data_IF_442287787337
#
_entry.id   IF_442287787337
#
_cell.length_a   1.000
_cell.length_b   1.000
_cell.length_c   1.000
_cell.angle_alpha   90.00
_cell.angle_beta   90.00
_cell.angle_gamma   90.00
#
_symmetry.space_group_name_H-M   'P 1'
#
loop_
_entity.id
_entity.type
_entity.pdbx_description
1 polymer ?
#
# COMPACT_ATOMS: atom_id res chain seq x y z
N UNK A 1 -18.98 4.20 2.20
CA UNK A 1 -17.89 4.63 1.32
C UNK A 1 -18.06 3.05 0.20
N UNK A 2 -18.13 3.46 -0.67
CA UNK A 2 -17.95 2.11 -1.88
C UNK A 2 -16.41 1.76 -2.29
N UNK A 3 -16.21 0.53 -1.89
CA UNK A 3 -14.22 0.07 -1.71
C UNK A 3 -14.68 -0.96 -2.88
N UNK A 4 -13.73 -1.07 -3.84
CA UNK A 4 -13.39 -1.99 -4.51
C UNK A 4 -11.92 -2.90 -4.35
N UNK A 5 -12.14 -3.72 -3.67
CA UNK A 5 -10.54 -4.59 -3.03
C UNK A 5 -10.23 -5.23 -4.49
N UNK A 6 -9.36 -5.02 -5.55
CA UNK A 6 -9.18 -6.00 -6.43
C UNK A 6 -8.35 -7.08 -6.57
N UNK A 7 -8.45 -7.93 -6.94
CA UNK A 7 -7.46 -9.06 -7.15
C UNK A 7 -7.28 -9.77 -5.40
N UNK A 8 -8.01 -9.74 -4.40
CA UNK A 8 -8.16 -10.38 -2.94
C UNK A 8 -9.00 -11.26 -3.13
N UNK A 9 -8.56 -12.48 -2.82
CA UNK A 9 -9.48 -13.90 -2.65
C UNK A 9 -9.50 -14.26 -1.55
N UNK A 10 -8.53 -13.32 -0.41
CA UNK A 10 -8.51 -13.79 1.24
C UNK A 10 -10.05 -12.90 1.91
N UNK A 11 -10.29 -11.59 1.36
CA UNK A 11 -11.18 -10.75 1.93
C UNK A 11 -10.58 -10.37 3.39
N UNK A 12 -9.50 -10.17 3.59
CA UNK A 12 -8.80 -9.42 4.75
C UNK A 12 -9.15 -7.77 4.57
N UNK A 13 -8.77 -7.33 3.62
CA UNK A 13 -9.06 -6.29 3.78
C UNK A 13 -10.41 -5.62 3.32
N UNK A 14 -11.42 -6.64 2.77
CA UNK A 14 -12.56 -6.58 2.44
C UNK A 14 -13.67 -6.05 4.15
N UNK A 15 -12.60 -7.38 4.55
CA UNK A 15 -13.08 -7.66 6.35
C UNK A 15 -13.28 -6.94 6.92
N UNK A 16 -11.95 -5.59 7.33
CA UNK A 16 -11.45 -4.67 7.52
C UNK A 16 -12.61 -3.55 7.63
N UNK A 17 -13.10 -3.17 6.03
CA UNK A 17 -13.76 -2.07 5.55
C UNK A 17 -15.03 -2.18 5.97
N UNK A 18 -15.27 -3.82 6.06
CA UNK A 18 -16.63 -4.03 6.48
C UNK A 18 -17.27 -3.49 8.36
N UNK A 19 -16.15 -4.18 9.05
CA UNK A 19 -16.57 -3.76 10.11
C UNK A 19 -16.57 -2.62 10.72
N UNK A 20 -16.21 -1.77 9.22
CA UNK A 20 -15.88 -0.16 9.82
C UNK A 20 -17.41 0.31 9.01
N UNK A 21 -18.01 -0.49 8.75
CA UNK A 21 -18.98 0.04 7.75
C UNK A 21 -19.45 0.20 6.79
N UNK A 22 -18.16 0.23 5.52
CA UNK A 22 -17.83 0.51 4.42
C UNK A 22 -18.74 -0.41 3.38
N UNK A 23 -19.41 0.06 2.48
CA UNK A 23 -20.06 -0.96 1.02
C UNK A 23 -18.56 -1.24 0.45
N UNK A 24 -17.77 -2.56 0.95
CA UNK A 24 -16.97 -3.34 0.27
C UNK A 24 -16.74 -4.67 0.14
N UNK A 25 -15.97 -4.40 -1.53
CA UNK A 25 -16.31 -5.85 -1.89
C UNK A 25 -14.67 -6.34 -2.92
N UNK A 26 -14.46 -7.21 -2.20
CA UNK A 26 -13.40 -8.06 -3.09
C UNK A 26 -14.02 -8.97 -4.41
N UNK A 27 -12.43 -8.93 -5.15
CA UNK A 27 -12.91 -9.25 -6.69
C UNK A 27 -11.66 -10.08 -6.94
N UNK A 28 -11.72 -11.14 -7.60
CA UNK A 28 -10.90 -12.11 -7.50
C UNK A 28 -11.07 -13.31 -9.14
N UNK A 29 -10.57 -14.04 -9.67
CA UNK A 29 -10.87 -15.44 -10.20
C UNK A 29 -11.20 -16.82 -9.55
N UNK A 30 -10.46 -16.76 -8.31
CA UNK A 30 -10.64 -17.85 -7.35
C UNK A 30 -11.87 -17.39 -6.47
N UNK A 31 -12.83 -18.44 -6.04
CA UNK A 31 -13.81 -18.21 -5.19
C UNK A 31 -13.01 -17.42 -3.84
N UNK A 32 -13.89 -16.65 -3.00
CA UNK A 32 -12.70 -16.28 -2.24
C UNK A 32 -12.97 -17.40 -0.37
N UNK A 33 -12.19 -17.14 0.22
CA UNK A 33 -11.24 -17.72 1.01
C UNK A 33 -11.87 -17.12 2.74
N UNK A 34 -12.64 -15.85 2.98
CA UNK A 34 -12.59 -14.99 3.53
C UNK A 34 -13.81 -15.54 4.24
N UNK A 35 -15.08 -16.21 3.19
CA UNK A 35 -16.32 -16.76 3.84
C UNK A 35 -17.26 -15.58 3.78
N UNK A 36 -17.21 -14.99 2.81
CA UNK A 36 -18.11 -13.83 2.90
C UNK A 36 -18.72 -13.66 1.29
N UNK A 37 -18.99 -14.75 0.15
CA UNK A 37 -19.56 -14.42 -0.81
C UNK A 37 -19.95 -13.73 -1.41
N UNK A 38 -21.21 -13.22 -0.46
CA UNK A 38 -22.14 -12.13 -1.30
C UNK A 38 -21.04 -10.68 -0.80
N UNK A 39 -20.00 -10.75 -0.72
CA UNK A 39 -19.45 -9.62 -1.03
C UNK A 39 -17.84 -9.42 -1.89
N UNK A 40 -18.08 -10.70 -2.31
CA UNK A 40 -17.24 -11.11 -3.61
C UNK A 40 -17.67 -11.39 -5.10
N UNK A 41 -16.96 -10.43 -5.62
CA UNK A 41 -17.18 -10.76 -7.53
C UNK A 41 -16.36 -11.76 -7.80
N UNK A 42 -16.99 -12.65 -8.27
CA UNK A 42 -15.75 -14.38 -8.62
C UNK A 42 -15.51 -14.32 -10.58
N UNK A 43 -14.90 -12.54 -10.50
CA UNK A 43 -14.36 -12.52 -11.92
C UNK A 43 -13.21 -11.81 -12.38
N UNK A 44 -13.11 -11.18 -13.62
CA UNK A 44 -12.06 -10.52 -13.89
C UNK A 44 -12.23 -9.00 -13.60
N UNK A 45 -11.40 -8.14 -12.75
CA UNK A 45 -12.01 -6.79 -12.28
C UNK A 45 -11.86 -5.56 -12.99
N UNK A 46 -11.44 -5.76 -14.29
CA UNK A 46 -11.12 -4.95 -15.47
C UNK A 46 -12.99 -4.42 -15.49
N UNK A 47 -13.96 -4.75 -16.12
CA UNK A 47 -15.08 -4.42 -16.30
C UNK A 47 -15.81 -3.75 -14.60
N UNK A 48 -15.27 -4.16 -13.71
CA UNK A 48 -15.39 -3.28 -12.35
C UNK A 48 -14.87 -1.81 -12.13
N UNK A 49 -13.78 -1.17 -13.17
CA UNK A 49 -13.02 -0.20 -12.31
C UNK A 49 -13.47 0.74 -13.26
N UNK A 50 -14.52 0.70 -14.64
CA UNK A 50 -15.20 1.96 -14.76
C UNK A 50 -16.81 2.29 -14.13
N UNK A 51 -16.81 1.31 -13.30
CA UNK A 51 -18.01 1.51 -12.05
C UNK A 51 -17.23 2.79 -11.13
N UNK A 52 -18.60 3.44 -10.40
CA UNK A 52 -18.07 4.42 -9.40
C UNK A 52 -17.72 3.73 -7.93
N UNK A 53 -16.41 3.93 -7.63
CA UNK A 53 -15.91 3.43 -6.26
C UNK A 53 -15.08 4.96 -6.10
N UNK A 54 -15.26 5.04 -4.70
CA UNK A 54 -14.73 5.93 -3.87
C UNK A 54 -13.34 5.71 -3.18
N UNK A 55 -12.91 4.23 -3.49
CA UNK A 55 -11.31 3.80 -2.86
C UNK A 55 -11.29 2.34 -3.68
N UNK A 56 -10.57 2.36 -4.17
CA UNK A 56 -9.82 0.95 -5.35
C UNK A 56 -8.35 0.74 -4.07
N UNK A 57 -8.11 -0.44 -3.70
CA UNK A 57 -7.12 -1.31 -3.01
C UNK A 57 -6.76 -2.46 -4.10
N UNK A 58 -5.68 -2.67 -4.63
CA UNK A 58 -5.47 -3.61 -5.50
C UNK A 58 -4.49 -4.28 -5.18
N UNK A 59 -4.21 -5.50 -5.55
CA UNK A 59 -3.31 -6.80 -4.83
C UNK A 59 -3.01 -7.54 -6.65
N UNK A 60 -2.31 -6.73 -7.47
CA UNK A 60 -2.06 -7.60 -8.68
C UNK A 60 -1.06 -8.62 -8.30
N UNK A 61 -1.16 -9.91 -9.35
CA UNK A 61 -0.92 -10.72 -9.14
C UNK A 61 1.20 -10.70 -9.58
N UNK A 62 1.73 -11.01 -8.52
CA UNK A 62 3.04 -10.48 -8.10
C UNK A 62 4.18 -11.83 -8.65
N UNK A 63 3.52 -12.43 -9.21
CA UNK A 63 4.09 -13.71 -9.84
C UNK A 63 5.76 -13.05 -10.81
N UNK A 64 4.88 -12.15 -11.81
CA UNK A 64 5.91 -11.68 -12.76
C UNK A 64 6.72 -10.43 -13.09
N UNK A 65 6.00 -9.59 -12.01
CA UNK A 65 6.87 -8.66 -11.33
C UNK A 65 7.72 -7.94 -9.95
N UNK A 66 7.72 -9.14 -9.03
CA UNK A 66 8.28 -9.34 -7.79
C UNK A 66 10.22 -9.93 -8.56
N UNK A 67 10.89 -9.13 -7.52
CA UNK A 67 12.37 -9.91 -7.84
C UNK A 67 12.48 -11.12 -7.64
N UNK A 68 11.65 -12.27 -6.94
CA UNK A 68 11.34 -13.60 -6.49
C UNK A 68 11.14 -14.33 -7.96
N UNK A 69 10.00 -13.52 -8.52
CA UNK A 69 9.35 -14.09 -9.64
C UNK A 69 10.56 -13.94 -11.10
N UNK A 70 11.62 -12.69 -10.81
CA UNK A 70 12.59 -12.37 -12.07
C UNK A 70 13.35 -13.17 -11.82
N UNK A 71 13.94 -13.96 -10.68
CA UNK A 71 15.26 -15.06 -10.40
C UNK A 71 15.16 -16.13 -11.49
N UNK A 72 13.62 -16.42 -11.61
CA UNK A 72 13.93 -17.22 -13.04
C UNK A 72 14.25 -16.68 -14.11
N UNK A 73 14.12 -15.74 -14.68
CA UNK A 73 14.93 -15.25 -16.07
C UNK A 73 16.14 -15.72 -16.18
N UNK A 74 16.69 -15.82 -15.23
CA UNK A 74 18.49 -15.82 -14.80
C UNK A 74 18.82 -17.38 -14.47
N UNK A 75 18.07 -18.40 -14.41
CA UNK A 75 17.61 -19.75 -14.41
C UNK A 75 18.70 -20.78 -15.17
N UNK A 76 19.59 -21.11 -14.19
CA UNK A 76 20.65 -21.74 -15.14
C UNK A 76 19.81 -22.64 -16.05
N UNK A 77 19.61 -22.69 -17.33
CA UNK A 77 19.54 -23.80 -18.63
C UNK A 77 18.46 -23.23 -18.50
N UNK A 78 17.76 -21.94 -18.81
CA UNK A 78 16.76 -21.38 -19.33
C UNK A 78 16.84 -21.22 -20.99
N UNK A 79 15.64 -21.96 -21.30
CA UNK A 79 15.85 -21.41 -23.05
C UNK A 79 15.41 -20.19 -23.09
N UNK A 80 15.97 -19.53 -24.35
CA UNK A 80 15.18 -18.07 -25.28
C UNK A 80 13.97 -18.19 -24.90
N UNK A 81 13.32 -19.38 -25.44
CA UNK A 81 11.71 -18.76 -25.68
C UNK A 81 11.16 -18.98 -24.13
N UNK A 82 11.38 -19.41 -23.33
CA UNK A 82 10.89 -19.61 -22.09
C UNK A 82 11.12 -17.97 -21.06
N UNK A 83 12.39 -17.52 -21.61
CA UNK A 83 12.80 -16.21 -21.11
C UNK A 83 11.86 -15.27 -21.38
N UNK A 84 12.20 -15.38 -23.44
CA UNK A 84 10.83 -14.56 -24.18
C UNK A 84 9.88 -14.51 -23.31
N UNK A 85 8.84 -15.51 -23.41
CA UNK A 85 7.56 -15.78 -23.15
C UNK A 85 7.16 -15.22 -21.60
N UNK A 86 8.23 -15.69 -20.79
CA UNK A 86 8.12 -14.98 -19.15
C UNK A 86 8.18 -13.04 -18.98
N UNK A 87 9.03 -12.44 -20.39
CA UNK A 87 8.96 -10.90 -20.11
C UNK A 87 8.19 -10.55 -20.85
N UNK A 88 7.03 -11.41 -21.89
CA UNK A 88 5.68 -11.16 -22.28
C UNK A 88 4.99 -10.81 -21.23
N UNK A 89 4.65 -12.13 -20.36
CA UNK A 89 3.84 -12.07 -19.08
C UNK A 89 4.30 -11.16 -17.99
N UNK A 90 5.46 -10.66 -17.38
CA UNK A 90 6.18 -9.37 -17.18
C UNK A 90 5.01 -8.16 -17.39
N UNK A 91 5.31 -7.23 -18.63
CA UNK A 91 4.93 -6.90 -19.39
C UNK A 91 3.57 -6.63 -19.37
N UNK A 92 2.67 -7.68 -19.97
CA UNK A 92 1.25 -7.69 -19.78
C UNK A 92 1.02 -7.86 -17.96
N UNK A 93 1.71 -8.43 -17.44
CA UNK A 93 1.42 -8.00 -15.91
C UNK A 93 1.08 -6.47 -15.12
N UNK A 94 2.65 -5.76 -15.83
CA UNK A 94 2.70 -4.26 -15.71
C UNK A 94 1.98 -3.59 -15.89
N UNK A 95 1.07 -3.72 -17.87
CA UNK A 95 0.36 -3.39 -17.89
C UNK A 95 -1.21 -3.20 -17.06
N UNK A 96 -1.52 -4.57 -16.70
CA UNK A 96 -2.76 -5.27 -15.75
C UNK A 96 -2.71 -3.91 -14.54
N UNK A 97 -1.89 -3.87 -13.74
CA UNK A 97 -1.90 -2.64 -12.09
C UNK A 97 -1.78 -1.65 -13.27
N UNK A 98 -1.39 -1.03 -14.06
CA UNK A 98 -1.31 0.30 -14.55
C UNK A 98 -2.84 0.57 -15.29
N UNK A 99 -3.72 -0.43 -15.75
CA UNK A 99 -4.92 -0.34 -16.07
C UNK A 99 -5.75 -0.19 -14.84
N UNK A 100 -5.74 -0.74 -13.69
CA UNK A 100 -6.41 -0.50 -12.35
C UNK A 100 -6.13 1.16 -11.72
N UNK A 101 -4.69 1.30 -11.60
CA UNK A 101 -4.00 2.49 -11.59
C UNK A 101 -4.81 3.69 -12.34
N UNK A 102 -4.54 3.63 -13.66
CA UNK A 102 -5.47 4.37 -14.35
C UNK A 102 -6.96 4.94 -14.55
N UNK A 103 -7.71 3.73 -13.59
CA UNK A 103 -9.31 3.68 -13.86
C UNK A 103 -9.37 5.32 -12.78
N UNK A 104 -11.21 5.80 -13.21
CA UNK A 104 -11.70 6.98 -12.76
C UNK A 104 -11.22 7.05 -11.31
N UNK A 105 -11.45 6.33 -10.88
CA UNK A 105 -10.98 6.58 -8.97
C UNK A 105 -10.21 7.03 -8.88
N UNK A 106 -10.58 8.12 -8.07
CA UNK A 106 -9.55 9.36 -7.62
C UNK A 106 -8.42 8.90 -6.03
N UNK A 107 -8.97 7.81 -5.73
CA UNK A 107 -8.28 7.21 -4.55
C UNK A 107 -8.10 5.96 -4.63
N UNK A 108 -6.40 5.26 -4.99
CA UNK A 108 -6.13 3.77 -5.48
C UNK A 108 -4.84 3.77 -4.61
N UNK A 109 -4.92 2.63 -4.58
CA UNK A 109 -3.49 1.93 -3.57
C UNK A 109 -2.99 0.88 -4.67
N UNK A 110 -2.15 0.49 -5.24
CA UNK A 110 -1.58 -0.95 -5.67
C UNK A 110 -0.47 -1.27 -4.44
N UNK A 111 -0.89 -2.39 -4.11
CA UNK A 111 0.24 -3.22 -3.44
C UNK A 111 1.01 -4.53 -4.54
N UNK A 112 2.46 -4.42 -4.11
CA UNK A 112 3.13 -5.52 -4.45
C UNK A 112 4.05 -5.40 -3.55
N UNK A 113 5.23 -6.63 -4.08
CA UNK A 113 6.31 -7.08 -3.66
C UNK A 113 7.38 -6.25 -4.25
N UNK A 114 8.96 -5.75 -3.66
CA UNK A 114 9.90 -5.76 -3.86
C UNK A 114 10.51 -5.80 -5.71
N UNK A 115 10.14 -5.60 -7.01
CA UNK A 115 10.46 -5.56 -7.85
C UNK A 115 10.24 -4.65 -9.07
N UNK A 116 9.66 -5.74 -10.34
CA UNK A 116 9.39 -4.99 -11.68
C UNK A 116 8.33 -3.34 -11.79
N UNK A 117 7.48 -3.07 -11.07
CA UNK A 117 7.11 -2.09 -10.89
C UNK A 117 7.72 -0.62 -10.73
N UNK A 118 8.70 -0.88 -9.70
CA UNK A 118 9.69 0.12 -9.16
C UNK A 118 10.36 0.28 -10.13
N UNK A 119 11.21 -0.04 -11.39
CA UNK A 119 11.92 0.19 -11.93
C UNK A 119 11.35 -0.11 -13.83
N UNK A 120 10.43 -0.53 -13.89
CA UNK A 120 9.26 -0.45 -15.27
C UNK A 120 8.46 0.51 -15.58
N UNK A 121 8.24 1.14 -14.47
CA UNK A 121 7.50 2.00 -13.81
C UNK A 121 7.16 3.26 -13.26
N UNK A 122 7.74 3.72 -12.08
CA UNK A 122 7.79 4.36 -10.92
C UNK A 122 8.00 3.87 -9.32
N UNK A 123 9.23 4.73 -8.75
CA UNK A 123 8.97 4.61 -7.31
C UNK A 123 7.98 4.25 -6.86
N UNK A 124 7.87 2.99 -5.72
CA UNK A 124 6.59 3.11 -4.70
C UNK A 124 6.88 4.34 -3.75
N UNK A 125 5.97 5.21 -3.51
CA UNK A 125 5.30 6.14 -2.61
C UNK A 125 5.29 5.85 -0.91
N UNK A 126 4.98 4.14 -0.72
CA UNK A 126 5.41 3.89 0.21
C UNK A 126 6.37 2.62 0.51
N UNK A 127 7.14 2.22 1.20
CA UNK A 127 7.36 0.69 1.48
C UNK A 127 7.06 0.42 3.10
N UNK A 128 6.28 -0.49 3.09
CA UNK A 128 5.82 -0.72 4.59
C UNK A 128 5.87 -2.32 4.66
N UNK A 129 6.42 -2.92 6.25
CA UNK A 129 6.34 -4.12 6.56
C UNK A 129 6.03 -4.54 7.99
N UNK A 130 5.48 -5.65 7.43
CA UNK A 130 3.94 -6.21 8.78
C UNK A 130 4.42 -5.83 10.06
N UNK A 131 5.35 -6.21 10.95
CA UNK A 131 5.98 -5.54 12.11
C UNK A 131 5.55 -4.10 13.07
N UNK A 132 5.67 -3.28 11.61
CA UNK A 132 5.19 -1.77 11.87
C UNK A 132 3.31 -2.07 12.02
N UNK A 133 3.14 -2.77 12.13
CA UNK A 133 1.60 -3.15 12.09
C UNK A 133 1.12 -4.50 13.06
N UNK A 134 1.89 -5.16 13.87
CA UNK A 134 1.86 -5.71 14.69
C UNK A 134 2.52 -7.15 14.38
N UNK A 135 2.89 -7.59 13.46
CA UNK A 135 2.84 -9.15 13.33
C UNK A 135 4.50 -8.93 12.86
N UNK A 136 5.71 -10.11 13.84
CA UNK A 136 7.29 -9.99 13.67
C UNK A 136 7.50 -10.74 12.43
N UNK A 137 7.12 -10.11 11.17
CA UNK A 137 7.33 -10.24 9.82
C UNK A 137 8.90 -9.29 9.17
N UNK A 138 9.11 -9.41 8.78
CA UNK A 138 9.61 -8.62 7.94
C UNK A 138 9.96 -8.58 6.10
N UNK A 139 8.84 -7.99 5.84
CA UNK A 139 8.60 -8.51 4.29
C UNK A 139 8.57 -7.59 3.83
N UNK A 140 9.29 -6.94 3.15
CA UNK A 140 9.20 -5.50 2.12
C UNK A 140 7.83 -5.52 1.79
N UNK A 141 6.88 -4.70 1.57
CA UNK A 141 5.62 -4.44 0.63
C UNK A 141 5.72 -2.95 0.25
N UNK A 142 5.26 -2.93 -1.15
CA UNK A 142 5.48 -1.34 -1.63
C UNK A 142 3.86 -1.06 -2.03
N UNK A 143 3.71 0.10 -1.85
CA UNK A 143 2.24 0.87 -2.06
C UNK A 143 2.94 1.55 -3.01
N UNK A 144 1.87 1.87 -4.54
CA UNK A 144 1.67 2.96 -5.17
C UNK A 144 0.45 3.52 -5.09
N UNK A 145 0.75 4.79 -4.23
CA UNK A 145 -0.95 5.68 -4.23
C UNK A 145 -1.01 6.48 -4.96
N UNK A 146 -2.72 6.73 -5.19
CA UNK A 146 -3.46 8.23 -5.92
C UNK A 146 -4.25 9.30 -5.10
N UNK A 147 -4.30 9.63 -4.63
CA UNK A 147 -4.72 10.15 -3.81
C UNK A 147 -5.47 9.73 -2.47
N UNK A 148 -3.74 8.97 -2.33
CA UNK A 148 -4.50 8.65 -0.27
C UNK A 148 -2.80 8.85 0.31
N UNK A 149 -3.10 9.36 1.34
CA UNK A 149 -2.07 9.36 2.54
C UNK A 149 -1.33 8.28 2.83
N UNK A 150 0.19 8.49 2.90
CA UNK A 150 1.06 7.41 3.56
C UNK A 150 0.22 6.66 4.75
N UNK A 151 0.67 5.18 4.78
CA UNK A 151 0.02 4.57 5.90
C UNK A 151 0.97 5.04 6.99
N UNK A 152 -0.07 5.28 8.25
CA UNK A 152 1.18 5.13 9.51
C UNK A 152 1.17 4.04 10.26
N UNK A 153 1.94 3.53 10.81
CA UNK A 153 1.88 2.14 11.47
C UNK A 153 1.31 2.26 13.03
N UNK A 154 0.71 1.67 13.24
CA UNK A 154 -0.05 1.09 14.12
C UNK A 154 0.17 0.72 15.24
N UNK A 155 1.50 -0.49 15.61
CA UNK A 155 1.47 -1.45 16.25
C UNK A 155 2.97 -1.67 15.90
N UNK A 156 3.88 -1.28 16.53
CA UNK A 156 4.86 -1.71 16.16
C UNK A 156 5.77 -2.92 17.20
N UNK A 157 6.29 -3.86 16.33
CA UNK A 157 6.69 -5.23 17.35
C UNK A 157 7.65 -5.35 17.11
N UNK A 158 8.81 -6.43 17.46
CA UNK A 158 10.02 -6.66 17.02
C UNK A 158 9.83 -7.76 15.91
N UNK A 159 10.69 -7.24 14.99
CA UNK A 159 10.74 -8.03 13.64
C UNK A 159 11.52 -9.22 14.17
N UNK A 160 10.68 -10.55 13.09
CA UNK A 160 11.86 -11.88 13.37
C UNK A 160 12.47 -11.94 12.53
N UNK A 161 13.82 -11.60 12.69
CA UNK A 161 15.04 -11.58 12.12
C UNK A 161 15.64 -12.48 11.88
N UNK A 162 15.36 -13.69 12.45
CA UNK A 162 16.09 -15.04 12.60
C UNK A 162 16.90 -15.79 11.21
N UNK A 163 17.99 -15.07 11.01
CA UNK A 163 18.48 -16.21 9.72
C UNK A 163 18.33 -17.30 10.48
N UNK A 164 17.51 -17.71 9.14
CA UNK A 164 17.26 -19.22 9.39
C UNK A 164 18.64 -20.09 8.99
N UNK A 165 19.12 -21.15 9.84
CA UNK A 165 20.26 -21.95 9.94
C UNK A 165 20.49 -22.32 8.80
N UNK A 166 20.22 -22.45 7.34
CA UNK A 166 20.03 -23.38 6.37
C UNK A 166 20.91 -22.15 5.16
N UNK A 167 21.87 -21.57 6.10
CA UNK A 167 22.89 -21.14 4.89
C UNK A 167 22.12 -19.79 4.08
N UNK A 168 21.02 -19.75 4.00
CA UNK A 168 20.44 -18.74 2.98
C UNK A 168 19.64 -17.94 3.73
N UNK A 169 19.42 -16.42 3.82
CA UNK A 169 18.58 -15.41 4.78
C UNK A 169 16.90 -15.65 4.28
N UNK A 170 16.62 -16.82 4.63
CA UNK A 170 15.01 -16.46 4.58
C UNK A 170 14.62 -17.15 6.08
N UNK A 171 13.30 -15.68 5.94
CA UNK A 171 12.75 -15.75 6.66
C UNK A 171 12.01 -16.79 7.86
N UNK A 172 11.57 -16.48 8.94
CA UNK A 172 11.28 -17.94 9.75
C UNK A 172 9.65 -18.20 9.02
N UNK A 173 8.73 -16.70 8.86
CA UNK A 173 7.32 -16.67 8.48
C UNK A 173 7.76 -17.62 6.71
N UNK A 174 8.60 -17.27 6.04
CA UNK A 174 8.60 -17.76 4.56
C UNK A 174 8.63 -19.27 5.28
N UNK A 175 9.99 -19.97 5.84
CA UNK A 175 9.66 -21.27 5.98
C UNK A 175 8.58 -21.59 6.86
N UNK A 176 7.91 -21.18 7.58
CA UNK A 176 6.78 -21.41 7.95
C UNK A 176 5.68 -21.52 7.00
N UNK A 177 5.61 -20.52 6.06
CA UNK A 177 4.25 -20.86 5.19
C UNK A 177 4.83 -21.90 4.20
N UNK A 178 6.27 -22.57 4.09
CA UNK A 178 6.30 -23.37 2.98
C UNK A 178 6.18 -25.08 3.97
N UNK A 179 5.89 -25.19 4.88
CA UNK A 179 5.72 -26.66 5.94
C UNK A 179 3.92 -26.31 6.28
N UNK A 180 3.17 -25.20 6.28
CA UNK A 180 2.14 -25.09 6.37
C UNK A 180 1.56 -25.49 4.55
N UNK A 181 2.09 -25.01 4.11
CA UNK A 181 1.40 -25.45 2.64
C UNK A 181 1.63 -26.72 1.78
N UNK A 182 0.28 -27.66 1.44
CA UNK A 182 0.73 -29.02 0.50
C UNK A 182 1.32 -28.79 -0.28
N UNK A 183 0.85 -27.68 -1.10
CA UNK A 183 1.25 -27.55 -2.72
C UNK A 183 2.27 -26.23 -2.83
N UNK A 184 2.55 -25.84 -3.65
CA UNK A 184 3.10 -24.37 -4.23
C UNK A 184 2.42 -23.86 -4.30
N UNK A 185 0.76 -24.07 -5.05
CA UNK A 185 -0.46 -23.13 -4.84
C UNK A 185 -0.84 -22.65 -3.53
N UNK A 186 -0.65 -23.39 -2.45
CA UNK A 186 -1.21 -23.34 -1.35
C UNK A 186 -0.13 -22.26 -0.62
N UNK A 187 1.22 -22.54 -1.15
CA UNK A 187 2.18 -22.13 -0.45
C UNK A 187 1.99 -20.31 -1.14
N UNK A 188 1.86 -20.20 -2.19
CA UNK A 188 1.67 -18.99 -2.89
C UNK A 188 0.54 -18.26 -2.66
N UNK A 189 -0.60 -19.11 -2.21
CA UNK A 189 -1.81 -18.28 -1.26
C UNK A 189 -1.75 -18.00 -0.30
N UNK A 190 -1.04 -18.43 0.88
CA UNK A 190 -0.68 -18.38 2.36
C UNK A 190 0.06 -16.76 2.40
N UNK A 191 0.87 -16.82 1.10
CA UNK A 191 2.23 -15.90 0.85
C UNK A 191 1.21 -14.72 0.26
N UNK A 192 0.29 -14.74 -0.34
CA UNK A 192 -0.78 -13.11 -1.19
C UNK A 192 -1.54 -12.98 0.15
N UNK A 193 -1.91 -13.45 0.83
CA UNK A 193 -2.85 -13.01 1.67
C UNK A 193 -2.49 -11.54 2.74
N UNK A 194 -3.17 -10.35 2.90
CA UNK A 194 -2.66 -9.43 3.18
C UNK A 194 -2.57 -9.81 5.20
N UNK A 195 -1.94 -9.05 6.03
CA UNK A 195 -1.74 -9.36 7.04
C UNK A 195 -2.95 -8.48 7.92
N UNK A 196 -3.69 -9.08 8.95
CA UNK A 196 -4.78 -8.49 9.29
C UNK A 196 -4.53 -7.02 9.84
N UNK A 197 -3.29 -6.89 10.82
CA UNK A 197 -2.69 -5.63 10.73
C UNK A 197 -2.57 -4.30 9.72
N UNK A 198 -2.05 -4.82 9.18
CA UNK A 198 -2.03 -4.12 7.55
C UNK A 198 -3.54 -3.52 7.19
N UNK A 199 -4.61 -4.73 6.90
CA UNK A 199 -5.53 -4.64 6.34
C UNK A 199 -6.57 -3.72 7.13
N UNK A 200 -6.30 -3.24 8.47
CA UNK A 200 -7.29 -3.10 9.62
C UNK A 200 -6.69 -1.19 9.41
N UNK A 201 -4.74 -1.36 9.69
CA UNK A 201 -4.54 0.14 9.53
C UNK A 201 -4.83 0.92 7.90
N UNK A 202 -4.82 0.04 6.70
CA UNK A 202 -5.80 0.51 5.64
C UNK A 202 -7.28 0.80 5.69
N UNK A 203 -7.80 0.51 6.44
CA UNK A 203 -9.75 0.45 6.72
C UNK A 203 -9.63 1.86 7.23
N UNK A 204 -8.95 1.82 8.79
CA UNK A 204 -9.20 2.72 9.75
C UNK A 204 -8.37 4.01 8.91
N UNK A 205 -7.27 4.33 7.86
CA UNK A 205 -6.72 5.42 7.49
C UNK A 205 -7.49 6.20 6.05
N UNK A 206 -7.54 5.30 5.25
CA UNK A 206 -8.17 5.40 4.02
C UNK A 206 -9.81 5.65 3.46
N UNK A 207 -10.09 5.06 4.96
CA UNK A 207 -11.68 5.06 5.08
C UNK A 207 -12.54 5.74 5.68
N UNK A 208 -11.72 6.94 5.90
CA UNK A 208 -12.22 8.26 6.49
C UNK A 208 -12.95 9.24 5.19
N UNK A 209 -13.89 9.39 5.41
CA UNK A 209 -14.87 10.43 4.51
C UNK A 209 -13.57 11.70 4.65
N UNK A 210 -13.24 11.80 3.36
CA UNK A 210 -12.77 13.57 3.18
C UNK A 210 -13.68 14.35 4.13
N UNK A 211 -13.62 14.80 4.88
CA UNK A 211 -14.98 16.33 5.28
C UNK A 211 -14.17 16.96 4.29
N UNK A 212 -14.99 17.64 3.72
CA UNK A 212 -14.58 18.79 2.82
C UNK A 212 -14.10 20.11 3.83
N UNK A 213 -12.82 20.14 3.40
CA UNK A 213 -12.38 21.46 4.30
C UNK A 213 -13.13 23.07 4.22
N UNK A 214 -14.14 23.12 5.20
CA UNK A 214 -15.01 23.93 5.26
C UNK A 214 -15.32 24.43 6.43
N UNK A 215 -14.46 24.47 7.29
CA UNK A 215 -14.28 25.49 8.66
C UNK A 215 -13.21 26.51 7.83
N UNK A 216 -12.82 27.48 7.67
CA UNK A 216 -12.26 28.75 7.34
C UNK A 216 -13.01 29.33 8.70
N UNK A 217 -12.26 29.07 9.86
CA UNK A 217 -12.37 29.90 10.78
C UNK A 217 -12.84 31.64 10.51
N UNK A 218 -14.50 31.75 10.46
CA UNK A 218 -14.71 33.11 10.59
C UNK A 218 -14.40 33.99 11.62
N UNK A 219 -13.22 34.62 12.09
CA UNK A 219 -12.81 35.35 12.73
C UNK A 219 -13.45 36.36 12.13
N UNK A 220 -14.71 36.44 13.24
CA UNK A 220 -15.32 37.87 13.93
C UNK A 220 -14.73 38.56 14.09
N UNK A 221 -14.79 39.82 13.40
CA UNK A 221 -14.28 41.51 13.14
C UNK A 221 -14.75 41.92 14.77
N UNK A 222 -14.56 41.87 15.76
CA UNK A 222 -14.79 42.87 16.92
C UNK A 222 -14.29 43.73 17.40
N UNK A 223 -14.53 44.95 16.48
CA UNK A 223 -13.76 46.44 16.41
C UNK A 223 -13.33 46.98 18.14
N UNK A 224 -12.21 47.27 18.14
CA UNK A 224 -11.65 47.83 19.15
C UNK A 224 -11.74 49.61 19.02
N UNK A 225 -11.72 50.04 20.44
CA UNK A 225 -12.01 51.16 20.42
C UNK A 225 -10.88 52.08 20.79
N UNK A 226 -10.64 53.04 20.01
CA UNK A 226 -9.73 54.20 19.86
C UNK A 226 -9.53 54.55 21.43
N UNK A 227 -8.34 54.85 21.82
CA UNK A 227 -7.41 55.37 22.62
C UNK A 227 -6.24 56.19 22.45
N UNK A 228 -6.36 57.37 21.86
CA UNK A 228 -4.94 58.19 22.67
C UNK A 228 -4.61 58.77 23.02
N UNK A 229 -2.86 58.08 22.98
CA UNK A 229 -1.71 59.46 23.04
C UNK A 229 -0.35 58.91 22.59
N UNK A 230 0.32 59.97 22.16
CA UNK A 230 1.64 60.06 21.29
C UNK A 230 2.51 60.40 22.82
N UNK A 231 3.89 60.92 22.95
CA UNK A 231 4.56 59.87 22.07
C UNK A 231 6.12 60.01 23.38
N UNK A 232 7.33 59.62 23.28
CA UNK A 232 8.63 59.57 23.66
C UNK A 232 9.81 58.66 22.78
N UNK A 233 10.48 59.39 22.54
CA UNK A 233 12.20 59.52 21.76
C UNK A 233 13.19 58.77 22.73
N UNK A 234 14.10 58.04 21.76
CA UNK A 234 15.68 58.25 22.48
C UNK A 234 15.97 56.72 22.14
N UNK A 235 16.54 56.27 21.26
CA UNK A 235 18.05 56.19 20.79
C UNK A 235 18.72 54.78 20.92
N UNK A 236 19.23 54.38 19.87
CA UNK A 236 20.74 54.03 19.97
C UNK A 236 21.17 52.81 20.22
N UNK A 237 21.62 52.08 19.14
CA UNK A 237 22.91 51.23 20.18
C UNK A 237 23.02 50.16 18.78
N UNK A 238 23.99 50.03 18.08
CA UNK A 238 24.43 49.42 17.01
C UNK A 238 25.46 47.73 17.24
N UNK A 239 25.32 47.27 16.13
CA UNK A 239 26.61 46.01 16.00
C UNK A 239 26.58 45.02 16.74
N UNK A 240 26.40 43.92 15.83
CA UNK A 240 27.71 43.84 14.41
C UNK A 240 27.49 42.00 14.34
N UNK A 241 27.72 41.66 13.52
CA UNK A 241 28.62 40.56 12.56
C UNK A 241 28.31 39.13 12.72
N UNK A 242 27.80 38.57 11.48
CA UNK A 242 28.29 37.24 10.61
C UNK A 242 29.40 36.43 11.16
N UNK A 243 29.57 35.25 10.23
CA UNK A 243 29.46 34.34 10.57
C UNK A 243 30.42 33.23 10.85
N UNK A 244 29.79 31.63 10.37
CA UNK A 244 30.71 30.75 10.34
C UNK A 244 29.64 29.22 10.03
N UNK A 245 29.47 28.80 9.07
CA UNK A 245 30.08 27.87 7.66
C UNK A 245 30.65 27.01 8.99
N UNK A 246 30.69 25.42 7.42
CA UNK A 246 30.82 24.34 7.13
C UNK A 246 31.14 22.96 8.48
N UNK A 247 30.81 22.28 8.99
CA UNK A 247 31.27 20.73 8.28
C UNK A 247 29.93 19.91 7.87
#
# INVERSE_FOLDING_TARGET
>A
MRVLIACEESQAVTIAFRELGHEAYSCDLYPCSGGHPEWHYQQDVIPLLSEKWDLIIAFPPCTYLTNAGMCNLTRKGASEEYKTARLKKRDEALEFALKIYNSPCSKIAIENGVGYLSTGWRKPDQIIKPYEFGHSVNKKTCLWLKGLPKLIPTNIVESDNEKAKLGKSVSSWYAKTLKEGKTLADVSRIRSKTFDGIAKAMAQQWGIPCLPTTLALDNGDSAAPEGDTSPEVLSSGQAGSTPARCQ
#
